data_IF_686461958884
#
_entry.id   IF_686461958884
#
_cell.length_a   1.000
_cell.length_b   1.000
_cell.length_c   1.000
_cell.angle_alpha   90.00
_cell.angle_beta   90.00
_cell.angle_gamma   90.00
#
_symmetry.space_group_name_H-M   'P 1'
#
loop_
_entity.id
_entity.type
_entity.pdbx_description
1 polymer ?
#
# COMPACT_ATOMS: atom_id res chain seq x y z
N UNK A 1 27.75 -2.71 10.40
CA UNK A 1 27.29 -2.56 9.23
C UNK A 1 26.45 -1.94 8.40
N UNK A 2 27.59 -0.68 8.16
CA UNK A 2 27.42 0.65 7.79
C UNK A 2 26.70 0.66 6.55
N UNK A 3 26.97 0.03 5.55
CA UNK A 3 26.40 -0.47 4.12
C UNK A 3 25.31 -0.91 3.25
N UNK A 4 24.70 -1.36 4.32
CA UNK A 4 23.20 -2.43 4.18
C UNK A 4 22.28 -2.09 3.67
N UNK A 5 21.65 -2.10 2.51
CA UNK A 5 21.25 -1.51 1.57
C UNK A 5 19.58 -1.98 1.49
N UNK A 6 19.63 -3.07 1.95
CA UNK A 6 18.75 -4.22 1.47
C UNK A 6 18.60 -5.23 2.89
N UNK A 7 17.09 -5.06 3.40
CA UNK A 7 17.18 -6.40 4.17
C UNK A 7 15.83 -7.37 4.06
N UNK A 8 15.54 -8.44 4.42
CA UNK A 8 14.50 -9.52 4.23
C UNK A 8 14.98 -9.99 5.65
N UNK A 9 13.60 -9.77 6.29
CA UNK A 9 13.32 -10.44 7.67
C UNK A 9 12.25 -11.52 7.68
N UNK A 10 12.96 -13.04 7.62
CA UNK A 10 11.30 -13.74 7.97
C UNK A 10 11.26 -14.60 9.34
N UNK A 11 10.25 -14.78 9.86
CA UNK A 11 10.28 -16.00 10.75
C UNK A 11 9.44 -14.65 11.86
N UNK A 12 8.73 -15.48 13.00
CA UNK A 12 8.28 -14.60 14.27
C UNK A 12 9.18 -14.22 15.09
N UNK A 13 9.45 -12.58 15.51
CA UNK A 13 10.49 -12.30 16.65
C UNK A 13 10.24 -12.62 17.46
N UNK A 14 11.28 -13.79 18.30
CA UNK A 14 11.45 -13.45 20.12
C UNK A 14 11.65 -12.56 20.57
N UNK A 15 10.60 -11.25 20.24
CA UNK A 15 11.42 -10.35 21.01
C UNK A 15 10.95 -9.84 22.81
N UNK A 16 12.58 -10.52 23.31
CA UNK A 16 11.89 -9.85 24.94
C UNK A 16 12.05 -8.26 24.95
N UNK A 17 11.07 -8.33 25.50
CA UNK A 17 10.65 -6.23 25.15
C UNK A 17 11.10 -5.96 26.61
N UNK A 18 12.12 -6.56 27.63
CA UNK A 18 13.04 -5.88 28.78
C UNK A 18 13.95 -5.43 28.00
N UNK A 19 14.55 -5.67 26.80
CA UNK A 19 16.21 -5.63 26.47
C UNK A 19 16.63 -5.36 25.21
N UNK A 20 15.55 -5.18 24.49
CA UNK A 20 16.16 -4.71 22.95
C UNK A 20 15.96 -3.72 22.80
N UNK A 21 17.45 -3.07 22.51
CA UNK A 21 17.44 -1.37 22.07
C UNK A 21 17.17 -1.56 20.54
N UNK A 22 16.68 -0.52 19.99
CA UNK A 22 16.55 -0.03 18.56
C UNK A 22 17.69 -0.73 17.46
N UNK A 23 17.70 -0.91 16.83
CA UNK A 23 18.75 -1.06 15.36
C UNK A 23 18.37 -0.39 14.05
N UNK A 24 19.67 0.80 14.58
CA UNK A 24 19.46 1.41 13.33
C UNK A 24 19.64 1.45 12.05
N UNK A 25 19.25 1.35 10.87
CA UNK A 25 20.10 0.64 9.60
C UNK A 25 20.42 2.34 8.33
N UNK A 26 21.42 3.09 9.20
CA UNK A 26 21.19 4.58 8.06
C UNK A 26 21.02 4.62 6.87
N UNK A 27 21.64 3.33 6.39
CA UNK A 27 21.85 3.35 4.72
C UNK A 27 20.96 2.28 4.27
N UNK A 28 19.94 1.42 4.66
CA UNK A 28 19.00 0.46 4.17
C UNK A 28 18.03 1.58 3.68
N UNK A 29 17.91 1.10 1.75
CA UNK A 29 16.72 1.51 0.94
C UNK A 29 15.66 0.70 1.19
N UNK A 30 15.97 -0.67 0.89
CA UNK A 30 14.64 -1.54 1.02
C UNK A 30 14.56 -2.52 2.43
N UNK A 31 13.40 -2.79 2.98
CA UNK A 31 13.26 -3.73 4.02
C UNK A 31 12.25 -4.38 3.38
N UNK A 32 11.95 -6.17 3.56
CA UNK A 32 11.04 -6.75 3.56
C UNK A 32 10.76 -7.18 5.08
N UNK A 33 9.91 -7.31 5.71
CA UNK A 33 9.75 -8.24 7.26
C UNK A 33 8.17 -8.46 7.10
N UNK A 34 8.35 -9.83 7.21
CA UNK A 34 7.41 -11.13 6.96
C UNK A 34 5.96 -10.33 8.39
N UNK A 35 6.67 -10.35 9.27
CA UNK A 35 5.94 -10.24 10.03
C UNK A 35 6.28 -8.41 11.07
N UNK A 36 5.35 -7.72 11.21
CA UNK A 36 5.21 -6.16 11.28
C UNK A 36 5.87 -5.79 12.91
N UNK A 37 5.58 -6.94 13.54
CA UNK A 37 6.82 -6.80 14.85
C UNK A 37 8.26 -6.69 14.69
N UNK A 38 9.24 -7.08 13.65
CA UNK A 38 10.73 -6.50 13.45
C UNK A 38 10.32 -5.17 13.37
N UNK A 39 9.24 -4.29 13.05
CA UNK A 39 9.45 -2.81 12.88
C UNK A 39 9.70 -2.52 14.17
N UNK A 40 9.08 -3.04 15.53
CA UNK A 40 9.58 -2.90 17.12
C UNK A 40 11.01 -2.25 17.56
N UNK A 41 11.81 -2.80 16.46
CA UNK A 41 13.37 -2.60 16.96
C UNK A 41 14.12 -2.42 15.60
N UNK A 42 13.04 -1.94 15.02
CA UNK A 42 14.07 -1.57 13.72
C UNK A 42 14.03 0.00 13.32
N UNK A 43 14.97 0.91 13.34
CA UNK A 43 15.05 2.63 12.63
C UNK A 43 15.78 2.89 11.28
N UNK A 44 15.43 2.95 10.52
CA UNK A 44 15.71 3.27 8.86
C UNK A 44 15.14 4.06 8.13
N UNK A 45 16.05 5.11 8.25
CA UNK A 45 15.87 7.09 7.92
C UNK A 45 15.98 7.20 6.73
N UNK A 46 16.64 5.98 6.01
CA UNK A 46 16.78 6.20 4.60
C UNK A 46 15.76 5.45 3.76
N UNK A 47 14.85 4.76 4.50
CA UNK A 47 14.60 3.74 3.95
C UNK A 47 13.09 4.29 2.45
N UNK A 48 13.38 3.88 1.65
CA UNK A 48 12.35 4.13 0.71
C UNK A 48 11.32 2.79 0.42
N UNK A 49 11.54 1.77 0.34
CA UNK A 49 10.55 0.97 -0.07
C UNK A 49 10.28 -0.04 1.27
N UNK A 50 8.91 -0.37 1.49
CA UNK A 50 8.55 -1.75 2.38
C UNK A 50 7.93 -2.50 2.05
N UNK A 51 7.59 -3.52 2.47
CA UNK A 51 7.12 -4.71 2.40
C UNK A 51 6.73 -5.17 4.16
N UNK A 52 5.69 -5.63 4.06
CA UNK A 52 5.49 -5.57 4.99
C UNK A 52 4.05 -6.86 5.30
N UNK A 53 4.23 -7.63 6.51
CA UNK A 53 2.61 -8.44 6.86
C UNK A 53 2.20 -7.50 8.43
N UNK A 54 0.83 -7.65 8.02
CA UNK A 54 0.31 -7.63 9.36
C UNK A 54 -0.65 -8.26 9.53
N UNK A 55 -0.49 -9.66 10.09
CA UNK A 55 -1.12 -10.80 10.40
C UNK A 55 -2.39 -10.25 11.59
N UNK A 56 -2.01 -9.64 12.14
CA UNK A 56 -2.81 -9.02 13.68
C UNK A 56 -3.36 -7.63 13.85
N UNK A 57 -5.15 -7.23 14.02
CA UNK A 57 -5.20 -6.34 14.26
C UNK A 57 -4.85 -5.50 15.36
N UNK A 58 -3.86 -5.73 16.37
CA UNK A 58 -3.08 -5.42 17.32
C UNK A 58 -2.05 -4.63 17.02
N UNK A 59 -1.22 -4.74 16.15
CA UNK A 59 -0.16 -4.33 15.85
C UNK A 59 -0.34 -2.63 15.28
N UNK A 60 -0.99 -2.21 15.00
CA UNK A 60 -1.04 -0.71 14.03
C UNK A 60 -0.31 0.06 14.69
N UNK A 61 0.09 0.13 16.09
CA UNK A 61 1.03 0.96 17.02
C UNK A 61 2.47 0.65 16.02
N UNK A 62 3.06 -0.98 16.17
CA UNK A 62 4.16 -1.10 15.70
C UNK A 62 4.51 -0.51 14.51
N UNK A 63 3.64 -0.46 13.20
CA UNK A 63 3.85 0.39 11.95
C UNK A 63 3.84 1.81 12.40
N UNK A 64 2.95 2.10 12.51
CA UNK A 64 2.93 3.48 13.10
C UNK A 64 4.02 4.67 13.73
N UNK A 65 4.46 3.84 14.97
CA UNK A 65 5.76 3.73 15.56
C UNK A 65 7.12 3.69 14.74
N UNK A 66 7.13 3.12 13.51
CA UNK A 66 8.50 2.24 12.61
C UNK A 66 8.54 3.86 11.85
N UNK A 67 7.60 4.39 11.51
CA UNK A 67 7.11 5.41 10.80
C UNK A 67 7.32 7.16 11.21
N UNK A 68 7.10 6.87 12.29
CA UNK A 68 7.85 7.90 13.25
C UNK A 68 8.64 8.53 13.91
N UNK A 69 9.50 6.96 14.24
CA UNK A 69 10.90 6.96 14.83
C UNK A 69 12.20 7.28 13.32
N UNK A 70 11.79 6.40 11.98
CA UNK A 70 12.15 6.23 10.67
C UNK A 70 12.76 7.51 10.29
N UNK A 71 11.09 8.12 10.44
CA UNK A 71 10.80 9.55 9.38
C UNK A 71 11.62 9.71 7.72
N UNK A 72 11.44 8.15 7.66
CA UNK A 72 11.97 7.61 6.15
C UNK A 72 10.88 8.64 4.78
N UNK A 73 11.77 8.58 3.75
CA UNK A 73 10.92 9.15 3.08
C UNK A 73 10.67 8.18 1.90
N UNK A 74 9.20 7.00 2.45
CA UNK A 74 8.93 6.03 1.72
C UNK A 74 8.06 6.33 0.46
N UNK A 75 8.12 5.84 -0.61
CA UNK A 75 7.92 5.77 -2.13
C UNK A 75 7.31 4.64 -2.11
N UNK A 76 7.72 3.83 -2.09
CA UNK A 76 7.05 2.12 -1.90
C UNK A 76 6.53 1.15 -0.74
N UNK A 77 5.76 0.70 -0.58
CA UNK A 77 4.62 0.46 0.46
C UNK A 77 4.02 -0.90 -0.29
N UNK A 78 3.96 -2.23 0.26
CA UNK A 78 3.03 -3.32 -0.47
C UNK A 78 2.95 -3.58 1.49
N UNK A 79 1.39 -4.17 1.64
CA UNK A 79 1.42 -4.74 2.96
C UNK A 79 0.32 -5.99 2.51
N UNK A 80 0.71 -6.45 3.42
CA UNK A 80 -0.65 -7.81 3.76
C UNK A 80 -1.70 -8.04 4.81
N UNK A 81 -2.64 -7.80 4.70
CA UNK A 81 -3.81 -8.45 5.30
C UNK A 81 -3.88 -6.91 6.49
N UNK A 82 -3.88 -5.43 6.06
CA UNK A 82 -3.83 -4.85 6.34
C UNK A 82 -5.03 -3.88 6.48
N UNK A 83 -5.23 -3.99 8.26
CA UNK A 83 -6.74 -3.19 8.52
C UNK A 83 -6.62 -2.04 8.28
N UNK A 84 -8.01 -1.09 7.78
CA UNK A 84 -7.95 0.18 7.33
C UNK A 84 -7.65 1.11 8.63
N UNK A 85 -8.00 1.21 9.80
CA UNK A 85 -6.66 2.21 10.93
C UNK A 85 -5.58 1.80 10.83
N UNK A 86 -4.87 1.01 10.71
CA UNK A 86 -2.93 0.55 10.16
C UNK A 86 -3.20 1.30 9.02
N UNK A 87 -3.59 1.35 7.89
CA UNK A 87 -3.28 1.71 6.51
C UNK A 87 -3.77 3.51 6.53
N UNK A 88 -4.73 4.00 7.33
CA UNK A 88 -4.91 5.08 7.81
C UNK A 88 -3.71 5.88 8.56
N UNK A 89 -3.07 5.28 9.24
CA UNK A 89 -2.30 5.74 9.57
C UNK A 89 -0.79 5.79 9.22
N UNK A 90 -0.45 5.32 8.26
CA UNK A 90 0.49 5.02 7.68
C UNK A 90 0.26 6.20 6.77
N UNK A 91 -0.48 6.68 5.80
CA UNK A 91 -0.51 7.34 5.35
C UNK A 91 -0.01 8.68 5.73
N UNK A 92 -0.92 9.17 6.83
CA UNK A 92 -0.38 10.65 8.02
C UNK A 92 1.01 10.65 8.34
N UNK A 93 1.31 9.68 8.21
CA UNK A 93 3.82 9.94 8.45
C UNK A 93 4.09 9.52 7.07
N UNK A 94 3.34 8.85 5.81
CA UNK A 94 4.31 8.58 4.50
C UNK A 94 3.49 9.10 3.40
N UNK A 95 2.84 10.48 3.47
CA UNK A 95 2.19 10.86 2.55
C UNK A 95 2.53 10.67 1.16
N UNK A 96 4.02 10.39 1.04
CA UNK A 96 5.29 10.70 -0.51
C UNK A 96 5.01 9.33 -0.86
N UNK A 97 4.68 8.21 -0.45
CA UNK A 97 4.04 6.95 -1.11
C UNK A 97 3.58 7.17 -2.72
N UNK A 98 4.22 6.72 -3.29
CA UNK A 98 3.96 7.02 -5.26
C UNK A 98 3.04 5.60 -5.43
N UNK A 99 3.86 4.47 -5.08
CA UNK A 99 3.27 3.18 -5.24
C UNK A 99 2.87 2.29 -4.07
N UNK A 100 1.78 1.87 -4.04
CA UNK A 100 0.70 0.91 -3.16
C UNK A 100 0.60 -0.45 -3.79
N UNK A 101 0.73 -1.85 -2.87
CA UNK A 101 0.47 -3.02 -2.68
C UNK A 101 -0.12 -3.41 -2.16
N UNK A 102 -1.73 -3.88 -2.19
CA UNK A 102 -2.28 -4.78 -1.42
C UNK A 102 -2.30 -6.18 -1.78
N UNK A 103 -2.05 -6.79 -0.95
CA UNK A 103 -1.57 -8.37 -1.05
C UNK A 103 -2.43 -8.65 -0.29
N UNK A 104 -3.40 -9.44 -0.55
CA UNK A 104 -4.78 -10.34 0.21
C UNK A 104 -5.38 -9.68 1.04
N UNK A 105 -5.40 -8.39 1.10
CA UNK A 105 -6.55 -7.48 1.92
C UNK A 105 -7.78 -8.16 2.47
N UNK A 106 -8.35 -8.25 3.26
CA UNK A 106 -9.26 -8.31 4.05
C UNK A 106 -10.27 -7.12 4.09
N UNK A 107 -10.06 -6.14 3.57
CA UNK A 107 -10.90 -4.84 3.35
C UNK A 107 -10.53 -4.04 2.05
N UNK A 108 -10.16 -4.44 1.02
CA UNK A 108 -9.58 -4.02 -0.02
C UNK A 108 -10.89 -3.11 -0.37
N UNK A 109 -12.00 -2.64 0.03
CA UNK A 109 -13.61 -1.60 -0.49
C UNK A 109 -12.87 -0.78 0.31
N UNK A 110 -12.64 -0.82 1.64
CA UNK A 110 -12.64 0.73 2.29
C UNK A 110 -11.30 1.23 1.97
N UNK A 111 -9.94 0.79 1.80
CA UNK A 111 -9.02 0.74 1.66
C UNK A 111 -8.99 1.78 -0.11
N UNK A 112 -9.50 1.31 -0.95
CA UNK A 112 -9.52 2.19 -2.04
C UNK A 112 -10.45 2.56 -1.44
N UNK A 113 -11.76 2.89 -0.77
CA UNK A 113 -12.14 4.16 -0.73
C UNK A 113 -11.46 5.43 -0.39
N UNK A 114 -10.72 5.17 0.91
CA UNK A 114 -9.85 5.44 1.30
C UNK A 114 -8.55 6.23 0.67
N UNK A 115 -8.26 5.62 -0.96
CA UNK A 115 -7.54 6.22 -1.81
C UNK A 115 -8.49 7.32 -2.68
N UNK A 116 -9.60 6.93 -2.67
CA UNK A 116 -10.20 7.71 -3.60
C UNK A 116 -11.10 9.59 -3.08
N UNK A 117 -10.57 10.17 -3.92
CA UNK A 117 -10.70 11.60 -3.35
C UNK A 117 -12.53 12.01 -2.97
N UNK A 118 -13.05 12.56 -1.95
CA UNK A 118 -14.70 12.76 -2.03
C UNK A 118 -14.71 14.19 -2.12
N UNK A 119 -15.63 14.26 -2.88
CA UNK A 119 -16.77 15.71 -3.41
C UNK A 119 -16.37 16.74 -2.39
N UNK A 120 -16.55 16.21 -0.60
CA UNK A 120 -17.84 16.68 -0.09
C UNK A 120 -16.72 16.85 1.43
N UNK A 121 -15.44 16.40 1.28
CA UNK A 121 -14.75 16.99 2.19
C UNK A 121 -13.71 17.25 1.94
N UNK A 122 -13.35 18.51 1.76
CA UNK A 122 -11.63 19.56 1.48
C UNK A 122 -10.56 18.45 0.78
N UNK A 123 -10.71 17.70 -0.04
CA UNK A 123 -9.58 17.07 -0.77
C UNK A 123 -8.91 15.76 0.03
N UNK A 124 -9.22 15.73 1.39
CA UNK A 124 -8.68 14.36 2.25
C UNK A 124 -8.28 13.18 1.71
N UNK A 125 -7.45 12.75 0.75
CA UNK A 125 -7.08 11.11 0.20
C UNK A 125 -6.35 10.86 0.79
N UNK A 126 -6.26 9.54 1.36
CA UNK A 126 -4.98 8.72 1.82
C UNK A 126 -3.93 8.91 0.79
N UNK A 127 -2.87 8.85 1.08
CA UNK A 127 -1.67 9.14 -0.17
C UNK A 127 -1.80 9.86 -1.59
N UNK A 128 -2.18 11.32 -1.15
CA UNK A 128 -1.98 12.04 -2.26
C UNK A 128 -1.35 11.79 -3.19
N UNK A 129 0.19 11.51 -3.24
CA UNK A 129 1.24 11.37 -4.20
C UNK A 129 1.32 10.33 -4.47
N UNK A 130 -0.16 8.90 -5.00
CA UNK A 130 -0.16 7.45 -5.19
C UNK A 130 0.09 7.80 -6.55
N UNK A 131 0.61 7.18 -7.88
CA UNK A 131 0.94 6.88 -8.96
C UNK A 131 0.44 5.55 -9.34
N UNK A 132 0.79 4.02 -8.81
CA UNK A 132 0.82 3.27 -8.95
C UNK A 132 -0.18 2.26 -7.93
N UNK A 133 -1.12 1.83 -8.59
CA UNK A 133 -1.57 0.71 -7.32
C UNK A 133 -1.73 -0.85 -7.76
N UNK A 134 -1.39 -1.42 -6.54
CA UNK A 134 -1.02 -3.37 -7.21
C UNK A 134 -1.88 -3.69 -6.21
N UNK A 135 -2.67 -5.04 -6.70
CA UNK A 135 -3.94 -5.65 -5.97
C UNK A 135 -3.28 -6.87 -6.21
N UNK A 136 -3.34 -7.89 -5.20
CA UNK A 136 -3.11 -9.39 -5.88
C UNK A 136 -3.87 -10.02 -5.01
N UNK A 137 -4.70 -10.72 -5.26
CA UNK A 137 -5.72 -11.67 -4.63
C UNK A 137 -6.05 -13.05 -4.62
N UNK A 138 -6.96 -13.82 -3.83
CA UNK A 138 -7.50 -14.84 -4.92
C UNK A 138 -8.13 -15.01 -5.14
N UNK A 139 -9.03 -14.46 -5.26
CA UNK A 139 -10.46 -14.67 -5.51
C UNK A 139 -11.12 -13.03 -6.53
N UNK A 140 -11.04 -13.40 -7.88
CA UNK A 140 -11.99 -12.39 -8.62
C UNK A 140 -12.74 -11.39 -7.61
N UNK A 141 -12.80 -10.33 -8.48
CA UNK A 141 -13.26 -9.62 -7.85
C UNK A 141 -14.94 -8.91 -7.74
N UNK A 142 -14.96 -8.91 -6.71
CA UNK A 142 -16.82 -9.04 -6.53
C UNK A 142 -17.46 -7.87 -6.92
N UNK A 143 -18.53 -7.25 -7.36
CA UNK A 143 -19.22 -6.37 -8.02
C UNK A 143 -18.84 -4.78 -7.47
N UNK A 144 -18.98 -4.32 -6.01
CA UNK A 144 -18.34 -3.62 -5.12
C UNK A 144 -16.99 -3.30 -5.11
N UNK A 145 -15.99 -4.54 -5.13
CA UNK A 145 -14.61 -3.98 -5.47
C UNK A 145 -14.68 -3.83 -6.65
N UNK A 146 -14.18 -3.95 -7.60
CA UNK A 146 -15.07 -3.58 -9.02
C UNK A 146 -15.22 -2.04 -9.21
N UNK A 147 -16.65 -1.59 -8.61
CA UNK A 147 -17.37 -0.27 -8.15
C UNK A 147 -16.46 0.34 -8.24
N UNK A 148 -15.84 0.31 -6.64
CA UNK A 148 -14.56 1.14 -6.28
C UNK A 148 -13.33 1.15 -6.91
N UNK A 149 -13.05 0.25 -7.68
CA UNK A 149 -11.63 0.72 -8.28
C UNK A 149 -11.65 1.50 -9.19
N UNK A 150 -12.88 0.99 -10.15
CA UNK A 150 -13.31 1.99 -11.22
C UNK A 150 -13.52 3.26 -10.66
N UNK A 151 -14.17 3.83 -9.02
CA UNK A 151 -14.51 5.49 -8.97
C UNK A 151 -13.02 5.63 -8.81
N UNK A 152 -11.65 5.04 -8.02
CA UNK A 152 -10.64 5.45 -8.07
C UNK A 152 -10.09 5.76 -9.10
N UNK A 153 -9.92 5.15 -9.95
CA UNK A 153 -9.58 5.23 -11.52
C UNK A 153 -10.25 6.29 -12.31
N UNK A 154 -11.29 6.65 -12.21
CA UNK A 154 -12.31 8.27 -12.87
C UNK A 154 -11.96 8.82 -11.37
N UNK A 155 -11.44 9.09 -10.52
CA UNK A 155 -10.97 10.10 -9.79
C UNK A 155 -9.89 10.89 -9.73
N UNK A 156 -9.04 9.47 -10.33
CA UNK A 156 -7.11 10.03 -9.77
C UNK A 156 -6.45 9.83 -11.27
N UNK A 157 -7.22 9.56 -12.13
CA UNK A 157 -6.37 8.95 -13.73
C UNK A 157 -7.11 10.45 -14.50
N UNK A 158 -6.26 10.62 -15.51
CA UNK A 158 -6.02 12.03 -16.26
C UNK A 158 -7.49 11.97 -16.44
N UNK A 159 -7.45 13.32 -16.84
CA UNK A 159 -9.22 13.67 -16.99
C UNK A 159 -9.82 13.90 -15.83
N UNK A 160 -9.40 13.14 -14.78
CA UNK A 160 -10.64 13.08 -13.40
C UNK A 160 -10.22 14.40 -13.39
N UNK A 161 -11.27 15.04 -12.06
CA UNK A 161 -11.39 16.02 -11.40
C UNK A 161 -10.26 16.79 -10.39
N UNK A 162 -9.01 15.91 -10.62
CA UNK A 162 -7.74 16.10 -9.99
C UNK A 162 -7.33 17.66 -10.24
N UNK A 163 -8.19 18.33 -9.07
CA UNK A 163 -7.38 19.32 -8.37
C UNK A 163 -6.43 18.76 -7.08
N UNK A 164 -6.37 17.29 -6.96
CA UNK A 164 -5.63 17.34 -5.49
C UNK A 164 -4.55 16.25 -6.19
N UNK A 165 -3.12 16.29 -5.82
CA UNK A 165 -1.97 15.43 -6.68
C UNK A 165 -1.61 14.97 -7.53
N UNK A 166 -0.84 13.56 -7.51
CA UNK A 166 -0.68 13.01 -9.09
C UNK A 166 -1.37 12.45 -9.35
N UNK A 167 -1.48 12.42 -10.33
CA UNK A 167 -2.51 11.12 -11.44
C UNK A 167 -2.34 9.57 -11.00
N UNK A 168 -2.85 8.82 -11.02
CA UNK A 168 -2.64 7.33 -10.57
C UNK A 168 -2.18 7.05 -12.47
N UNK A 169 -1.34 6.20 -12.46
CA UNK A 169 -0.48 5.90 -13.91
C UNK A 169 -0.95 4.39 -13.85
N UNK A 170 -1.02 3.69 -13.00
CA UNK A 170 -0.71 2.62 -13.54
C UNK A 170 -1.77 1.70 -12.19
N UNK A 171 -2.55 0.62 -12.55
CA UNK A 171 -3.45 -0.28 -12.04
C UNK A 171 -2.74 -1.26 -12.28
N UNK A 172 -2.71 -2.38 -11.58
CA UNK A 172 -2.48 -3.69 -11.71
C UNK A 172 -3.22 -4.52 -10.68
N UNK A 173 -3.97 -5.82 -11.47
CA UNK A 173 -4.57 -6.73 -10.17
C UNK A 173 -4.39 -7.56 -10.91
N UNK A 174 -3.57 -8.92 -9.62
CA UNK A 174 -3.26 -10.33 -9.76
C UNK A 174 -4.07 -11.02 -9.29
N UNK A 175 -4.95 -11.87 -9.66
CA UNK A 175 -5.56 -12.96 -9.30
C UNK A 175 -4.65 -14.23 -9.45
N UNK A 176 -4.26 -15.12 -8.32
CA UNK A 176 -3.53 -16.07 -7.82
C UNK A 176 -3.94 -17.09 -8.41
N UNK A 177 -3.08 -17.77 -9.42
CA UNK A 177 -3.26 -18.96 -10.80
C UNK A 177 -4.56 -18.68 -11.20
N UNK A 178 -5.09 -17.37 -11.64
CA UNK A 178 -6.27 -17.50 -12.59
C UNK A 178 -6.18 -16.57 -13.89
N UNK A 179 -6.25 -16.71 -14.85
CA UNK A 179 -6.92 -15.96 -15.84
C UNK A 179 -8.12 -14.96 -16.15
N UNK A 180 -8.01 -14.03 -15.44
CA UNK A 180 -9.15 -13.03 -15.24
C UNK A 180 -9.44 -12.17 -16.30
N UNK A 181 -8.63 -12.42 -17.14
CA UNK A 181 -9.18 -11.34 -18.79
C UNK A 181 -10.43 -11.47 -19.34
N UNK A 182 -10.95 -12.57 -18.97
CA UNK A 182 -12.05 -12.90 -20.06
C UNK A 182 -13.40 -12.59 -18.98
N UNK A 183 -13.25 -12.02 -18.23
CA UNK A 183 -14.16 -11.93 -16.92
C UNK A 183 -15.06 -10.02 -17.51
N UNK A 184 -16.65 -10.33 -17.03
CA UNK A 184 -17.08 -9.22 -17.01
C UNK A 184 -16.37 -7.92 -15.92
N UNK A 185 -16.18 -8.66 -14.97
CA UNK A 185 -15.47 -7.53 -13.93
C UNK A 185 -14.38 -7.02 -15.04
N UNK A 186 -13.34 -7.52 -14.87
CA UNK A 186 -12.12 -7.36 -15.67
C UNK A 186 -12.38 -6.42 -16.60
N UNK A 187 -13.17 -6.85 -17.76
CA UNK A 187 -13.76 -6.14 -18.80
C UNK A 187 -14.02 -4.46 -18.51
N UNK A 188 -14.83 -4.34 -17.36
CA UNK A 188 -15.28 -2.76 -16.71
C UNK A 188 -14.01 -2.14 -16.29
N UNK A 189 -13.13 -2.80 -15.57
CA UNK A 189 -12.16 -2.39 -15.24
C UNK A 189 -11.20 -1.69 -16.15
N UNK A 190 -10.78 -2.08 -17.40
CA UNK A 190 -10.10 -1.92 -18.86
C UNK A 190 -10.57 -0.68 -18.99
N UNK A 191 -11.87 -0.94 -19.71
CA UNK A 191 -12.75 0.15 -20.15
C UNK A 191 -12.54 1.65 -19.77
N UNK A 192 -12.85 1.62 -18.03
CA UNK A 192 -12.78 2.84 -17.76
C UNK A 192 -11.02 2.88 -17.63
N UNK A 193 -10.11 2.09 -17.09
CA UNK A 193 -8.52 2.57 -17.24
C UNK A 193 -7.92 3.26 -19.01
N UNK A 194 -9.09 2.61 -19.63
CA UNK A 194 -8.44 3.33 -21.21
C UNK A 194 -9.13 5.17 -20.72
N UNK A 195 -10.36 4.58 -20.75
CA UNK A 195 -11.16 6.62 -20.76
C UNK A 195 -10.14 7.26 -19.82
N UNK A 196 -9.58 7.25 -18.72
CA UNK A 196 -8.83 7.28 -17.91
C UNK A 196 -7.49 7.82 -18.10
N UNK A 197 -6.99 7.18 -18.95
CA UNK A 197 -5.40 6.92 -19.52
C UNK A 197 -4.93 6.38 -18.45
N UNK A 198 -5.35 5.55 -17.63
CA UNK A 198 -4.35 4.60 -16.69
C UNK A 198 -4.02 3.05 -17.21
N UNK A 199 -2.49 3.08 -17.23
CA UNK A 199 -2.12 2.04 -17.55
C UNK A 199 -2.60 0.47 -17.29
N UNK A 200 -3.40 -0.55 -17.41
CA UNK A 200 -3.41 -1.86 -16.76
C UNK A 200 -2.49 -2.57 -16.95
N UNK A 201 -1.74 -3.00 -16.21
CA UNK A 201 -0.96 -3.93 -16.30
C UNK A 201 -1.06 -5.53 -15.87
N UNK A 202 -1.20 -6.05 -16.51
CA UNK A 202 -1.19 -7.46 -16.61
C UNK A 202 0.30 -8.41 -16.08
N UNK A 203 -0.10 -9.30 -15.37
CA UNK A 203 1.24 -10.05 -14.93
C UNK A 203 1.41 -11.30 -14.99
#
# INVERSE_FOLDING_TARGET
MNNLEELEVGGEPEIDQRSTGVIIFPHLIRLTVWMAEWLNVFEAPSLKHLTTGVRFTNYYTTVVDFFRRSRCPLLRLEMRDCPIPTFMGIAQYAPTIVHFGMILMTDLVGIVRGLTPREEHNGDCALPCLQSLRIFTWDPLNEEEVKVICSLVTSRGKGGEAKWGRALQSLCIEVFGKDVRETRSWQRIWEVCEDFKVELVTV
#
